data_IF_654325980506
#
_entry.id   IF_654325980506
#
_cell.length_a   1.000
_cell.length_b   1.000
_cell.length_c   1.000
_cell.angle_alpha   90.00
_cell.angle_beta   90.00
_cell.angle_gamma   90.00
#
_symmetry.space_group_name_H-M   'P 1'
#
loop_
_entity.id
_entity.type
_entity.pdbx_description
1 polymer ?
#
# COMPACT_ATOMS: atom_id res chain seq x y z
N UNK A 1 -10.59 -22.19 6.72
CA UNK A 1 -10.41 -20.84 6.03
C UNK A 1 -10.04 -20.41 7.55
N UNK A 2 -10.18 -20.65 8.61
CA UNK A 2 -9.35 -20.41 10.05
C UNK A 2 -8.48 -20.80 10.38
N UNK A 3 -7.98 -22.16 9.87
CA UNK A 3 -6.76 -22.71 9.83
C UNK A 3 -5.90 -21.86 8.83
N UNK A 4 -6.21 -20.94 7.69
CA UNK A 4 -5.38 -20.68 6.59
C UNK A 4 -5.26 -19.57 7.23
N UNK A 5 -6.16 -18.49 7.77
CA UNK A 5 -5.77 -17.17 8.67
C UNK A 5 -4.52 -17.56 10.17
N UNK A 6 -4.96 -18.58 10.68
CA UNK A 6 -3.70 -18.74 11.75
C UNK A 6 -2.34 -18.95 11.06
N UNK A 7 -2.31 -19.97 9.97
CA UNK A 7 -1.42 -20.20 9.37
C UNK A 7 -0.40 -18.96 8.79
N UNK A 8 -1.44 -18.54 7.98
CA UNK A 8 -0.49 -17.21 7.31
C UNK A 8 -0.04 -16.49 8.67
N UNK A 9 -0.91 -16.05 9.50
CA UNK A 9 -0.33 -15.10 10.75
C UNK A 9 0.74 -15.52 11.48
N UNK A 10 1.08 -17.03 11.54
CA UNK A 10 2.43 -17.41 12.24
C UNK A 10 3.07 -17.33 11.26
N UNK A 11 2.95 -17.49 9.81
CA UNK A 11 4.36 -17.48 9.24
C UNK A 11 4.67 -15.88 8.70
N UNK A 12 3.59 -15.07 9.01
CA UNK A 12 4.35 -13.57 8.60
C UNK A 12 4.72 -13.15 10.23
N UNK A 13 4.40 -13.70 11.91
CA UNK A 13 4.82 -13.38 12.66
C UNK A 13 6.63 -13.73 13.23
N UNK A 14 6.71 -14.65 11.87
CA UNK A 14 8.04 -14.99 12.06
C UNK A 14 8.94 -14.43 11.46
N UNK A 15 8.73 -13.72 10.12
CA UNK A 15 9.30 -12.90 8.86
C UNK A 15 10.39 -12.31 9.63
N UNK A 16 11.46 -11.95 8.63
CA UNK A 16 12.31 -10.96 9.31
C UNK A 16 13.39 -11.47 8.22
N UNK A 17 14.64 -10.39 8.14
CA UNK A 17 15.30 -10.23 6.65
C UNK A 17 16.63 -11.56 6.79
N UNK A 18 16.64 -12.53 8.19
CA UNK A 18 17.00 -13.60 7.82
C UNK A 18 16.60 -14.98 7.27
N UNK A 19 15.01 -15.35 7.60
CA UNK A 19 14.13 -16.06 7.38
C UNK A 19 13.19 -15.80 6.45
N UNK A 20 13.35 -14.88 5.28
CA UNK A 20 11.98 -14.52 4.54
C UNK A 20 11.99 -15.46 3.57
N UNK A 21 13.05 -16.10 2.92
CA UNK A 21 13.63 -16.91 1.92
C UNK A 21 13.14 -18.41 1.73
N UNK A 22 12.97 -18.71 3.40
CA UNK A 22 12.61 -19.84 3.88
C UNK A 22 10.64 -19.35 4.16
N UNK A 23 9.95 -18.78 4.43
CA UNK A 23 9.02 -18.03 4.77
C UNK A 23 8.33 -18.06 3.30
N UNK A 24 8.78 -17.13 2.38
CA UNK A 24 8.17 -17.15 1.20
C UNK A 24 7.75 -18.96 0.47
N UNK A 25 8.81 -20.24 0.64
CA UNK A 25 8.09 -21.21 0.21
C UNK A 25 6.77 -21.73 1.22
N UNK A 26 7.27 -21.14 2.20
CA UNK A 26 6.09 -21.84 3.18
C UNK A 26 4.62 -21.42 2.50
N UNK A 27 4.46 -19.97 2.50
CA UNK A 27 3.75 -19.28 2.25
C UNK A 27 2.83 -19.46 0.47
N UNK A 28 3.62 -19.62 -0.45
CA UNK A 28 3.52 -20.49 -1.66
C UNK A 28 3.06 -21.58 -1.80
N UNK A 29 3.04 -22.56 -0.80
CA UNK A 29 2.84 -23.70 -0.68
C UNK A 29 1.61 -23.87 -0.09
N UNK A 30 0.85 -22.48 0.79
CA UNK A 30 -0.13 -23.15 1.38
C UNK A 30 -1.32 -22.30 0.23
N UNK A 31 -0.47 -21.24 -0.25
CA UNK A 31 -1.69 -20.66 -1.26
C UNK A 31 -1.66 -21.79 -2.33
N UNK A 32 -0.95 -22.48 -2.68
CA UNK A 32 -1.14 -23.52 -4.20
C UNK A 32 -2.18 -24.61 -3.84
N UNK A 33 -2.17 -24.54 -2.51
CA UNK A 33 -3.18 -26.04 -1.82
C UNK A 33 -4.72 -25.32 -1.79
N UNK A 34 -4.80 -23.94 -2.17
CA UNK A 34 -6.18 -23.49 -2.26
C UNK A 34 -6.71 -24.10 -3.60
N UNK A 35 -8.22 -25.04 -2.93
CA UNK A 35 -8.87 -25.04 -4.15
C UNK A 35 -10.15 -25.05 -5.06
N UNK A 36 -10.51 -24.18 -4.23
CA UNK A 36 -11.84 -23.31 -4.20
C UNK A 36 -11.30 -21.75 -3.13
N UNK A 37 -12.61 -21.03 -3.56
CA UNK A 37 -13.22 -19.48 -2.75
C UNK A 37 -11.72 -18.75 -2.77
N UNK A 38 -10.94 -19.00 -3.53
CA UNK A 38 -9.71 -18.16 -4.10
C UNK A 38 -9.74 -16.55 -3.90
N UNK A 39 -11.13 -15.97 -4.12
CA UNK A 39 -11.32 -15.06 -3.74
C UNK A 39 -11.15 -14.37 -1.95
N UNK A 40 -12.20 -15.38 -1.00
CA UNK A 40 -11.92 -15.12 -0.11
C UNK A 40 -10.57 -15.48 0.70
N UNK A 41 -9.82 -16.50 0.13
CA UNK A 41 -8.06 -16.34 0.46
C UNK A 41 -7.13 -15.42 0.86
N UNK A 42 -7.40 -14.89 -0.86
CA UNK A 42 -6.96 -13.79 -0.94
C UNK A 42 -6.92 -12.95 -0.68
N UNK A 43 -8.21 -12.19 -0.37
CA UNK A 43 -8.77 -11.27 0.75
C UNK A 43 -7.90 -11.43 2.23
N UNK A 44 -8.10 -12.55 2.47
CA UNK A 44 -7.58 -12.55 3.89
C UNK A 44 -6.67 -12.11 4.59
N UNK A 45 -6.10 -13.21 3.28
CA UNK A 45 -3.96 -12.96 3.02
C UNK A 45 -3.66 -11.26 2.98
N UNK A 46 -4.25 -10.94 1.89
CA UNK A 46 -3.79 -9.54 1.64
C UNK A 46 -4.17 -8.30 2.83
N UNK A 47 -5.30 -8.60 3.65
CA UNK A 47 -5.86 -8.19 5.03
C UNK A 47 -4.79 -8.59 6.08
N UNK A 48 -4.33 -9.93 6.45
CA UNK A 48 -3.54 -10.18 7.43
C UNK A 48 -1.81 -9.34 6.97
N UNK A 49 -1.37 -9.20 5.40
CA UNK A 49 -0.36 -8.71 4.85
C UNK A 49 -0.31 -7.18 5.42
N UNK A 50 -1.33 -6.40 4.88
CA UNK A 50 -1.83 -4.52 5.33
C UNK A 50 -1.56 -4.33 6.76
N UNK A 51 -2.23 -5.24 7.99
CA UNK A 51 -2.63 -5.23 9.05
C UNK A 51 -1.00 -5.70 9.62
N UNK A 52 -0.03 -6.61 9.15
CA UNK A 52 1.41 -6.45 9.90
C UNK A 52 2.13 -5.49 8.84
N UNK A 53 2.30 -4.87 7.77
CA UNK A 53 2.68 -3.81 7.34
C UNK A 53 2.29 -2.59 8.36
N UNK A 54 1.21 -2.75 8.55
CA UNK A 54 0.76 -1.48 9.65
C UNK A 54 1.62 -1.16 11.04
N UNK A 55 1.21 -2.43 11.95
CA UNK A 55 2.12 -2.89 13.20
C UNK A 55 3.08 -3.10 13.16
N UNK A 56 4.00 -3.29 11.57
CA UNK A 56 5.42 -3.73 12.24
C UNK A 56 5.83 -2.63 11.21
N UNK A 57 6.10 -1.63 11.26
CA UNK A 57 6.64 -0.54 10.20
C UNK A 57 7.97 -0.65 9.41
N UNK A 58 9.10 -1.10 10.49
CA UNK A 58 10.39 -1.50 9.94
C UNK A 58 10.09 -2.94 9.19
N UNK A 59 9.42 -3.49 8.82
CA UNK A 59 8.95 -4.80 7.95
C UNK A 59 8.35 -4.57 6.31
N UNK A 60 7.95 -3.13 6.48
CA UNK A 60 7.35 -2.87 4.93
C UNK A 60 8.12 -3.30 3.51
N UNK A 61 8.95 -3.27 3.76
CA UNK A 61 10.01 -3.72 2.28
C UNK A 61 9.91 -5.07 2.69
N UNK A 62 9.63 -5.77 3.15
CA UNK A 62 9.57 -7.58 3.63
C UNK A 62 8.09 -8.24 3.31
N UNK A 63 7.30 -7.41 3.56
CA UNK A 63 5.72 -7.30 3.64
C UNK A 63 5.24 -7.17 1.93
N UNK A 64 6.31 -6.35 1.72
CA UNK A 64 6.38 -6.04 -0.36
C UNK A 64 6.32 -6.73 -0.81
N UNK A 65 7.95 -7.48 -0.56
CA UNK A 65 8.54 -8.47 -1.28
C UNK A 65 7.64 -9.72 -0.89
N UNK A 66 6.86 -9.95 0.13
CA UNK A 66 6.25 -11.23 0.58
C UNK A 66 5.17 -11.31 -0.73
N UNK A 67 3.97 -10.23 -1.06
CA UNK A 67 3.24 -9.58 -2.10
C UNK A 67 3.83 -9.88 -3.26
N UNK A 68 4.91 -9.46 -3.35
CA UNK A 68 5.48 -9.38 -4.79
C UNK A 68 5.47 -10.57 -5.25
N UNK A 69 6.60 -11.95 -4.24
CA UNK A 69 6.80 -13.15 -4.67
C UNK A 69 5.84 -13.99 -4.77
N UNK A 70 4.79 -13.72 -3.58
CA UNK A 70 3.47 -14.45 -3.95
C UNK A 70 2.70 -14.50 -4.93
N UNK A 71 2.50 -13.05 -5.65
CA UNK A 71 2.25 -12.50 -6.79
C UNK A 71 2.40 -13.30 -8.06
N UNK A 72 3.62 -13.28 -8.14
CA UNK A 72 4.53 -14.16 -9.21
C UNK A 72 4.40 -15.45 -8.94
N UNK A 73 4.39 -16.03 -8.01
CA UNK A 73 4.24 -17.16 -7.86
C UNK A 73 2.64 -18.00 -8.33
N UNK A 74 1.44 -16.60 -7.82
CA UNK A 74 0.20 -16.93 -8.42
C UNK A 74 0.03 -17.29 -9.87
N UNK A 75 0.53 -16.25 -10.55
CA UNK A 75 0.86 -15.84 -11.75
C UNK A 75 1.35 -17.18 -12.23
N UNK A 76 2.35 -17.99 -12.12
CA UNK A 76 3.23 -18.91 -12.66
C UNK A 76 1.89 -20.07 -12.43
N UNK A 77 1.26 -20.03 -11.73
CA UNK A 77 -0.27 -21.20 -11.49
C UNK A 77 -1.09 -21.04 -12.99
N UNK A 78 -1.60 -19.68 -12.76
CA UNK A 78 -2.73 -19.56 -13.51
C UNK A 78 -3.07 -18.16 -13.06
N UNK A 79 -3.65 -17.71 -14.31
CA UNK A 79 -3.26 -16.14 -14.85
C UNK A 79 -4.31 -15.55 -14.29
N UNK A 80 -5.58 -16.50 -14.86
CA UNK A 80 -7.00 -15.76 -14.05
C UNK A 80 -6.90 -15.77 -12.54
N UNK A 81 -6.21 -16.50 -11.78
CA UNK A 81 -6.50 -16.34 -10.50
C UNK A 81 -5.14 -15.18 -9.64
N UNK A 82 -3.81 -14.84 -10.80
CA UNK A 82 -3.96 -13.79 -10.72
C UNK A 82 -4.24 -12.43 -10.53
N UNK A 83 -5.35 -12.49 -12.00
CA UNK A 83 -6.36 -11.44 -11.87
C UNK A 83 -6.92 -11.06 -10.69
N UNK A 84 -7.29 -12.22 -10.40
CA UNK A 84 -8.38 -12.04 -9.27
C UNK A 84 -7.33 -11.61 -7.67
N UNK A 85 -5.84 -12.25 -7.57
CA UNK A 85 -5.14 -11.76 -6.46
C UNK A 85 -5.18 -10.48 -6.50
N UNK A 86 -4.87 -10.10 -7.70
CA UNK A 86 -4.59 -8.60 -7.99
C UNK A 86 -5.77 -7.48 -8.31
N UNK A 87 -6.93 -7.71 -8.49
CA UNK A 87 -7.74 -7.45 -8.36
C UNK A 87 -8.50 -6.79 -6.72
N UNK A 88 -8.25 -7.90 -6.01
CA UNK A 88 -8.32 -7.97 -4.50
C UNK A 88 -6.83 -6.51 -3.88
N UNK A 89 -6.37 -6.93 -4.09
CA UNK A 89 -4.95 -5.92 -3.65
C UNK A 89 -5.42 -4.69 -4.19
N UNK A 90 -5.68 -4.61 -5.31
CA UNK A 90 -6.04 -2.98 -5.80
C UNK A 90 -7.27 -2.42 -4.93
N UNK A 91 -8.22 -3.13 -5.15
CA UNK A 91 -9.21 -2.84 -3.90
C UNK A 91 -9.08 -2.66 -2.39
N UNK A 92 -8.04 -3.69 -1.66
CA UNK A 92 -7.29 -3.10 -0.59
C UNK A 92 -6.82 -1.73 -1.10
N UNK A 93 -6.12 -1.56 -1.75
CA UNK A 93 -5.21 -0.34 -1.36
C UNK A 93 -6.42 1.13 -1.71
N UNK A 94 -7.43 0.83 -2.48
CA UNK A 94 -8.14 2.14 -2.70
C UNK A 94 -8.90 2.20 -1.34
N UNK A 95 -10.00 0.92 -0.51
CA UNK A 95 -10.61 1.13 0.41
C UNK A 95 -9.83 2.04 1.67
N UNK A 96 -8.50 2.02 1.84
CA UNK A 96 -7.81 2.91 2.96
C UNK A 96 -7.69 4.24 2.48
N UNK A 97 -7.67 4.32 1.69
CA UNK A 97 -8.10 6.03 1.28
C UNK A 97 -9.49 6.01 1.21
N UNK A 98 -10.52 5.12 1.25
CA UNK A 98 -11.78 5.60 1.33
C UNK A 98 -12.99 5.66 3.14
N UNK A 99 -11.45 4.93 3.60
CA UNK A 99 -11.67 5.07 5.54
C UNK A 99 -11.76 6.29 6.12
N UNK A 100 -12.65 6.64 6.72
CA UNK A 100 -13.12 7.82 7.25
C UNK A 100 -11.76 8.38 8.34
N UNK A 101 -10.94 8.95 7.73
CA UNK A 101 -9.52 9.50 8.43
C UNK A 101 -10.11 10.10 10.31
N UNK A 102 -9.53 10.14 11.12
CA UNK A 102 -9.49 10.31 12.23
C UNK A 102 -7.86 10.00 13.33
N UNK A 103 -8.25 10.85 13.82
CA UNK A 103 -6.68 11.31 14.96
C UNK A 103 -6.65 9.51 15.28
N UNK A 104 -6.94 8.56 15.71
CA UNK A 104 -6.66 7.49 16.09
C UNK A 104 -6.15 6.53 14.86
N UNK A 105 -6.80 6.21 14.37
CA UNK A 105 -6.34 5.87 12.96
C UNK A 105 -4.95 6.00 11.39
N UNK A 106 -5.00 7.61 11.85
CA UNK A 106 -3.81 8.66 11.02
C UNK A 106 -2.63 7.43 10.80
N UNK A 107 -1.71 7.02 11.80
CA UNK A 107 -0.45 6.05 11.52
C UNK A 107 -0.60 5.15 10.92
N UNK A 108 -1.80 4.50 10.98
CA UNK A 108 -2.14 2.88 10.48
C UNK A 108 -2.42 3.28 9.41
N UNK A 109 -3.38 4.37 8.44
CA UNK A 109 -3.50 4.99 7.31
C UNK A 109 -1.88 5.64 6.80
N UNK A 110 -1.01 6.09 7.43
CA UNK A 110 0.34 6.05 6.67
C UNK A 110 1.17 4.79 6.90
N UNK A 111 1.09 4.37 7.64
CA UNK A 111 1.55 2.59 7.86
C UNK A 111 1.39 2.26 6.66
N UNK A 112 -0.01 2.05 5.99
CA UNK A 112 -0.84 1.36 4.69
C UNK A 112 -0.15 1.95 3.40
N UNK A 113 -0.14 3.72 3.31
CA UNK A 113 0.25 4.48 2.34
C UNK A 113 2.06 4.29 2.06
N UNK A 114 2.58 4.19 2.95
CA UNK A 114 3.89 3.68 2.54
C UNK A 114 3.89 2.17 2.25
N UNK A 115 3.51 1.10 3.00
CA UNK A 115 3.37 -0.21 2.10
C UNK A 115 2.85 -0.02 0.11
N UNK A 116 1.81 0.83 0.11
CA UNK A 116 1.06 1.00 -1.27
C UNK A 116 1.94 1.33 -1.90
N UNK A 117 2.92 2.61 -1.56
CA UNK A 117 3.98 3.20 -2.27
C UNK A 117 5.46 2.32 -2.50
N UNK A 118 5.46 1.33 -1.84
CA UNK A 118 6.78 0.52 -1.97
C UNK A 118 6.16 -0.80 -3.20
N UNK A 119 4.45 -1.11 -3.09
CA UNK A 119 4.01 -1.68 -3.91
C UNK A 119 4.32 -1.27 -5.66
N UNK A 120 3.88 -0.17 -5.69
CA UNK A 120 3.98 0.74 -6.78
C UNK A 120 5.19 0.80 -7.52
N UNK A 121 6.25 0.87 -6.49
CA UNK A 121 7.88 0.96 -7.24
C UNK A 121 8.33 -0.50 -7.33
N UNK A 122 7.62 -1.39 -6.84
CA UNK A 122 7.96 -2.66 -7.15
C UNK A 122 6.85 -2.89 -8.67
N UNK A 123 6.69 -2.23 -8.87
CA UNK A 123 5.83 -2.62 -10.07
C UNK A 123 4.61 -3.58 -9.89
N UNK A 124 3.68 -3.63 -9.08
CA UNK A 124 2.94 -4.78 -8.58
C UNK A 124 1.56 -3.90 -8.50
N UNK A 125 1.68 -2.65 -8.59
CA UNK A 125 0.30 -1.81 -8.65
C UNK A 125 0.60 -0.79 -9.63
N UNK A 126 -0.06 -0.35 -10.68
CA UNK A 126 0.17 0.60 -11.76
C UNK A 126 0.29 1.74 -11.30
N UNK A 127 0.84 3.03 -12.43
CA UNK A 127 0.93 3.84 -11.24
C UNK A 127 0.17 5.07 -11.51
N UNK A 128 -1.09 4.95 -12.85
CA UNK A 128 -2.51 5.20 -12.61
C UNK A 128 -2.72 5.57 -11.38
N UNK A 129 -3.09 4.34 -10.33
CA UNK A 129 -3.63 4.11 -9.12
C UNK A 129 -3.09 5.04 -7.79
N UNK A 130 -2.17 5.87 -8.32
CA UNK A 130 -1.28 7.26 -7.26
C UNK A 130 -1.77 8.03 -7.03
N UNK A 131 -2.12 8.81 -9.07
CA UNK A 131 -2.76 9.60 -9.15
C UNK A 131 -4.90 9.48 -8.56
N UNK A 132 -5.22 8.20 -8.67
CA UNK A 132 -6.48 8.31 -7.67
C UNK A 132 -6.44 8.73 -6.52
N UNK A 133 -5.54 7.80 -5.75
CA UNK A 133 -5.27 7.73 -4.51
C UNK A 133 -4.93 9.40 -4.14
N UNK A 134 -3.84 10.50 -4.62
CA UNK A 134 -3.58 11.25 -4.09
C UNK A 134 -5.03 12.49 -4.38
N UNK A 135 -5.31 11.98 -5.80
CA UNK A 135 -6.36 12.73 -5.79
C UNK A 135 -7.55 12.74 -4.69
N UNK A 136 -7.79 11.69 -4.02
CA UNK A 136 -8.70 11.28 -3.45
C UNK A 136 -8.53 12.18 -2.08
N UNK A 137 -7.39 12.00 -1.45
CA UNK A 137 -6.53 12.38 -0.07
C UNK A 137 -6.31 14.55 -0.37
N UNK A 138 -6.77 14.68 -1.51
CA UNK A 138 -6.54 16.02 -2.17
C UNK A 138 -8.22 16.86 -1.76
N UNK A 139 -9.28 15.92 -2.09
CA UNK A 139 -10.84 16.56 -2.04
C UNK A 139 -11.20 16.98 -0.73
N UNK A 140 -10.91 16.88 0.20
CA UNK A 140 -10.79 17.75 1.46
C UNK A 140 -9.51 18.27 2.34
N UNK A 141 -10.09 19.97 2.76
CA UNK A 141 -9.15 20.29 2.74
C UNK A 141 -8.72 19.99 4.59
N UNK A 142 -8.26 18.66 4.97
CA UNK A 142 -7.92 18.13 5.96
C UNK A 142 -6.42 17.97 6.15
N UNK A 143 -6.06 18.60 7.58
CA UNK A 143 -4.56 18.40 7.64
C UNK A 143 -3.84 16.74 7.79
N UNK A 144 -4.60 15.69 8.49
CA UNK A 144 -4.73 14.89 8.63
C UNK A 144 -4.53 13.87 6.97
N UNK A 145 -5.05 14.39 5.89
CA UNK A 145 -5.23 13.56 4.94
C UNK A 145 -4.02 13.88 4.06
N UNK A 146 -3.87 15.55 4.15
CA UNK A 146 -2.31 15.85 3.69
C UNK A 146 -1.20 15.80 4.46
N UNK A 147 -1.40 15.16 5.67
CA UNK A 147 -0.28 14.74 5.77
C UNK A 147 -0.13 13.10 5.60
N UNK A 148 -1.04 12.33 4.96
CA UNK A 148 -1.23 11.09 4.44
C UNK A 148 -0.39 11.12 3.20
N UNK A 149 -0.71 11.88 2.41
CA UNK A 149 -0.35 12.71 1.48
C UNK A 149 1.14 12.58 0.78
N UNK A 150 1.53 13.20 1.72
CA UNK A 150 3.05 13.39 1.98
C UNK A 150 4.11 12.45 2.26
N UNK A 151 3.08 11.36 3.01
CA UNK A 151 3.35 10.20 3.78
C UNK A 151 3.76 9.45 2.06
N UNK A 152 3.09 9.41 1.36
CA UNK A 152 2.44 8.86 0.37
C UNK A 152 3.64 8.78 -0.83
N UNK A 153 3.80 10.27 -1.25
CA UNK A 153 4.46 10.77 -2.43
C UNK A 153 5.87 10.75 -1.72
N UNK A 154 6.42 10.93 -0.53
CA UNK A 154 7.53 10.76 -0.11
C UNK A 154 8.20 9.44 -0.40
N UNK A 155 7.16 8.50 0.01
CA UNK A 155 7.88 6.84 -0.33
C UNK A 155 7.61 6.36 -1.78
N UNK A 156 7.17 7.59 -2.39
CA UNK A 156 7.32 7.35 -3.94
C UNK A 156 8.76 7.18 -4.60
N UNK A 157 9.05 6.04 -5.50
CA UNK A 157 10.66 6.47 -6.25
C UNK A 157 10.23 7.83 -7.08
N UNK A 158 11.13 8.52 -7.68
CA UNK A 158 11.25 9.20 -8.32
C UNK A 158 11.10 9.60 -10.09
N UNK A 159 10.48 8.09 -10.54
CA UNK A 159 10.64 7.38 -11.49
C UNK A 159 9.21 7.57 -11.51
N UNK A 160 7.82 8.18 -10.91
CA UNK A 160 6.62 7.85 -10.77
C UNK A 160 5.86 9.59 -11.02
N UNK A 161 5.24 8.95 -12.41
CA UNK A 161 4.70 10.31 -13.02
C UNK A 161 3.52 11.09 -12.41
N UNK A 162 3.06 11.86 -11.43
CA UNK A 162 2.23 12.52 -10.69
C UNK A 162 1.66 13.41 -11.89
N UNK A 163 0.50 13.10 -12.19
CA UNK A 163 -0.38 14.10 -13.38
C UNK A 163 -0.43 15.79 -12.61
N UNK A 164 -0.21 16.08 -13.92
CA UNK A 164 0.51 18.39 -13.44
C UNK A 164 -0.71 18.86 -12.79
N UNK A 165 -2.05 18.39 -13.37
CA UNK A 165 -3.62 18.68 -12.50
C UNK A 165 -3.29 18.43 -11.22
N UNK A 166 -2.63 17.32 -10.47
CA UNK A 166 -2.54 17.13 -9.24
C UNK A 166 -1.69 17.96 -8.32
N UNK A 167 -0.36 17.95 -9.19
CA UNK A 167 0.84 19.15 -8.56
C UNK A 167 0.26 20.42 -8.38
N UNK A 168 -0.78 20.87 -9.42
CA UNK A 168 -0.59 22.59 -9.39
C UNK A 168 -1.83 22.36 -8.35
N UNK A 169 -2.70 21.55 -7.94
CA UNK A 169 -3.90 21.20 -6.45
C UNK A 169 -2.67 20.82 -4.83
N UNK A 170 -1.67 21.04 -5.66
CA UNK A 170 -0.59 20.61 -4.30
C UNK A 170 -0.26 21.99 -3.90
N UNK A 171 0.38 22.60 -5.41
CA UNK A 171 0.87 24.03 -5.07
C UNK A 171 -0.40 25.00 -4.55
N UNK A 172 -1.42 25.20 -4.92
CA UNK A 172 -3.04 25.19 -4.10
C UNK A 172 -3.10 25.53 -2.80
N UNK A 173 -2.53 24.63 -2.49
CA UNK A 173 -3.03 23.93 -0.95
C UNK A 173 -1.80 24.75 -0.37
N UNK A 174 -0.37 24.30 -0.54
CA UNK A 174 0.93 25.06 -0.26
C UNK A 174 0.81 26.57 -0.15
N UNK A 175 0.26 27.55 -1.04
CA UNK A 175 -0.06 29.05 -1.05
C UNK A 175 -0.84 29.56 -0.13
N UNK A 176 -1.47 28.25 0.22
CA UNK A 176 -3.00 29.34 1.36
C UNK A 176 -2.49 28.90 2.94
N UNK A 177 -2.97 30.01 3.49
CA UNK A 177 -2.49 30.06 5.12
C UNK A 177 -4.15 28.94 5.51
N UNK A 178 -4.27 28.00 5.30
CA UNK A 178 -4.95 26.90 5.98
C UNK A 178 -4.28 26.12 6.40
N UNK A 179 -2.50 25.85 5.86
CA UNK A 179 -2.05 24.66 6.50
C UNK A 179 -0.87 25.12 7.31
N UNK A 180 -0.51 24.37 8.30
CA UNK A 180 0.69 24.57 9.35
C UNK A 180 1.95 24.93 8.56
N UNK A 181 2.63 25.94 8.49
CA UNK A 181 3.85 26.09 8.33
C UNK A 181 5.01 25.15 7.78
N UNK A 182 4.59 23.59 8.23
CA UNK A 182 5.26 22.76 8.44
C UNK A 182 5.09 22.03 6.82
N UNK A 183 3.55 21.92 7.31
CA UNK A 183 2.99 21.05 5.38
C UNK A 183 3.52 22.14 4.59
N UNK A 184 2.90 23.59 4.67
CA UNK A 184 3.04 23.83 3.78
C UNK A 184 4.88 23.97 2.76
N UNK A 185 5.59 23.98 3.75
CA UNK A 185 7.23 23.63 3.32
C UNK A 185 7.12 22.37 2.48
N UNK A 186 6.69 21.24 3.39
CA UNK A 186 6.69 19.59 2.68
C UNK A 186 6.16 19.70 1.17
N UNK A 187 4.90 20.16 1.45
CA UNK A 187 4.21 20.53 0.21
C UNK A 187 4.72 21.09 -0.99
N UNK A 188 5.51 22.81 -0.72
CA UNK A 188 6.19 23.15 -1.65
C UNK A 188 7.30 22.05 -2.30
N UNK A 189 8.20 21.59 -1.06
CA UNK A 189 9.15 20.40 -1.76
C UNK A 189 8.51 19.80 -2.73
N UNK A 190 7.76 18.57 -2.52
CA UNK A 190 7.06 17.99 -3.34
C UNK A 190 6.96 18.64 -4.59
N UNK A 191 6.01 19.67 -4.79
CA UNK A 191 6.01 20.61 -5.95
C UNK A 191 7.49 21.09 -6.88
N UNK A 192 8.24 21.20 -6.29
CA UNK A 192 9.18 21.27 -6.63
C UNK A 192 10.43 20.04 -7.14
N UNK A 193 9.75 19.11 -6.73
CA UNK A 193 10.44 17.55 -6.62
C UNK A 193 9.39 17.45 -8.38
N UNK A 194 8.29 17.51 -8.61
CA UNK A 194 7.49 17.21 -9.91
C UNK A 194 7.07 18.14 -10.52
N UNK A 195 7.79 19.17 -10.75
CA UNK A 195 8.08 20.67 -11.75
C UNK A 195 8.82 20.32 -12.75
#
# INVERSE_FOLDING_TARGET
MEEFQKTVTIYLNQISKDNVFIIIPKLNNLIGKIKEDHEQYYSIFIEILFNKAVSEKLFIEIYCDVCHKISKYILSQQKELFLLFYRNLINKCQKVFETDIDVSNIDKIKGCATLIAQLINKGLIQNNLVNIMISKLLSYNDENKIEILITLINSLEQKIKIHKEVIDKISSISDNDYSSMRIGILLSDIVERYK
#
